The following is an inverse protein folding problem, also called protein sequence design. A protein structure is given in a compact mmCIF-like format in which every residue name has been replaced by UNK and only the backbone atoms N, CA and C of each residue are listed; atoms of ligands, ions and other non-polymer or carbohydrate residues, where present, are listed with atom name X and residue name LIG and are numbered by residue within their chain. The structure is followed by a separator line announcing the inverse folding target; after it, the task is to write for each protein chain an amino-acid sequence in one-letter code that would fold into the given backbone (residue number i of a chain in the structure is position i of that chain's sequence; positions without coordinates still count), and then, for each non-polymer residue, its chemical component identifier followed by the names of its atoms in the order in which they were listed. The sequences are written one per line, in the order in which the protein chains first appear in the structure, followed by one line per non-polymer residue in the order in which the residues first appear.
data_IF_074739913286
#
_entry.id   IF_074739913286
#
_cell.length_a   1.000
_cell.length_b   1.000
_cell.length_c   1.000
_cell.angle_alpha   90.00
_cell.angle_beta   90.00
_cell.angle_gamma   90.00
#
_symmetry.space_group_name_H-M   'P 1'
#
loop_
_entity.id
_entity.type
_entity.pdbx_description
1 polymer ?
#
# COMPACT_ATOMS: atom_id res chain seq x y z
N UNK A 1 32.13 44.67 14.86
CA UNK A 1 31.83 43.61 15.10
C UNK A 1 30.87 42.72 14.12
N UNK A 2 31.00 42.65 13.16
CA UNK A 2 29.75 41.95 11.88
C UNK A 2 29.86 40.37 12.65
N UNK A 3 28.21 40.14 12.67
CA UNK A 3 28.29 38.68 12.84
C UNK A 3 27.97 38.20 11.61
N UNK A 4 28.35 37.43 11.29
CA UNK A 4 28.69 36.54 9.35
C UNK A 4 27.31 35.74 10.07
N UNK A 5 26.03 35.38 8.92
CA UNK A 5 25.16 34.10 9.40
C UNK A 5 26.15 33.35 9.25
N UNK A 6 25.68 32.19 9.89
CA UNK A 6 26.50 31.05 9.17
C UNK A 6 25.29 30.48 8.70
N UNK A 7 25.06 30.87 6.95
CA UNK A 7 24.18 29.97 6.13
C UNK A 7 24.32 28.48 6.71
N UNK A 8 22.80 27.86 6.79
CA UNK A 8 22.65 27.10 7.47
C UNK A 8 22.61 25.58 6.29
N UNK A 9 24.07 25.33 6.32
CA UNK A 9 24.02 23.77 5.34
C UNK A 9 22.86 22.77 5.86
N UNK A 10 22.13 23.02 5.36
CA UNK A 10 21.21 21.29 5.65
C UNK A 10 21.90 20.56 5.24
N UNK A 11 22.97 19.80 6.16
CA UNK A 11 23.71 18.47 6.04
C UNK A 11 22.46 17.50 5.68
N UNK A 12 22.58 17.19 4.94
CA UNK A 12 21.59 15.98 3.86
C UNK A 12 21.85 14.69 4.93
N UNK A 13 20.97 14.83 5.83
CA UNK A 13 20.60 13.83 7.41
C UNK A 13 19.81 13.09 6.75
N UNK A 14 19.76 11.73 7.24
CA UNK A 14 18.77 10.68 7.02
C UNK A 14 16.95 11.06 7.25
N UNK A 15 16.93 11.97 8.22
CA UNK A 15 15.93 12.46 8.97
C UNK A 15 15.66 13.69 8.07
N UNK A 16 16.05 14.21 7.89
CA UNK A 16 16.00 15.41 6.61
C UNK A 16 15.44 15.08 5.36
N UNK A 17 15.83 14.05 4.54
CA UNK A 17 15.35 13.21 3.74
C UNK A 17 13.84 12.82 3.66
N UNK A 18 14.13 12.08 4.52
CA UNK A 18 12.58 11.48 5.61
C UNK A 18 11.74 12.38 5.19
N UNK A 19 11.91 13.53 6.32
CA UNK A 19 11.34 14.63 6.25
C UNK A 19 10.32 15.37 4.91
N UNK A 20 11.42 15.21 4.12
CA UNK A 20 11.46 16.05 2.60
C UNK A 20 10.79 15.66 1.83
N UNK A 21 10.80 13.66 1.73
CA UNK A 21 9.68 12.60 1.25
C UNK A 21 8.46 12.66 1.50
N UNK A 22 7.83 13.25 2.96
CA UNK A 22 6.85 13.23 3.79
C UNK A 22 6.27 14.47 2.85
N UNK A 23 7.15 15.55 3.05
CA UNK A 23 6.74 17.23 2.13
C UNK A 23 6.24 16.93 0.89
N UNK A 24 7.15 16.30 -0.01
CA UNK A 24 6.89 15.71 -1.45
C UNK A 24 5.75 15.15 -1.48
N UNK A 25 5.13 14.45 -0.46
CA UNK A 25 3.89 13.73 -0.93
C UNK A 25 4.03 12.42 -1.59
N UNK A 26 5.45 11.74 -1.67
CA UNK A 26 6.12 10.63 -2.29
C UNK A 26 5.14 9.79 -1.62
N UNK A 27 4.81 9.45 -0.28
CA UNK A 27 4.06 8.39 0.24
C UNK A 27 2.90 7.59 -0.18
N UNK A 28 2.21 9.25 -0.57
CA UNK A 28 0.64 9.15 -1.44
C UNK A 28 0.66 8.73 -2.48
N UNK A 29 1.81 9.21 -3.56
CA UNK A 29 2.24 9.01 -4.81
C UNK A 29 2.29 7.33 -4.78
N UNK A 30 3.22 6.97 -4.17
CA UNK A 30 3.33 5.78 -3.93
C UNK A 30 2.33 4.80 -3.55
N UNK A 31 1.26 5.10 -2.87
CA UNK A 31 0.27 4.18 -1.71
C UNK A 31 -0.47 4.26 -3.64
N UNK A 32 -0.98 5.65 -3.74
CA UNK A 32 -1.72 5.63 -4.96
C UNK A 32 -1.37 4.84 -6.17
N UNK A 33 -0.40 4.31 -6.72
CA UNK A 33 0.39 3.51 -7.94
C UNK A 33 0.24 2.55 -7.16
N UNK A 34 0.36 1.95 -6.14
CA UNK A 34 0.59 0.52 -5.74
C UNK A 34 -0.63 0.08 -5.64
N UNK A 35 -1.92 1.21 -5.01
CA UNK A 35 -2.98 0.51 -5.19
C UNK A 35 -3.31 0.34 -6.74
N UNK A 36 -3.86 1.59 -7.45
CA UNK A 36 -3.92 1.34 -8.99
C UNK A 36 -2.63 0.14 -9.76
N UNK A 37 -1.72 -0.08 -9.61
CA UNK A 37 -1.40 -1.70 -10.01
C UNK A 37 -2.23 -2.61 -9.23
N UNK A 38 -1.64 -2.92 -7.80
CA UNK A 38 -2.57 -4.23 -7.82
C UNK A 38 -3.98 -4.30 -8.32
N UNK A 39 -4.94 -3.52 -8.69
CA UNK A 39 -6.38 -3.12 -8.91
C UNK A 39 -5.93 -3.85 -10.70
N UNK A 40 -5.07 -3.36 -11.03
CA UNK A 40 -4.62 -3.74 -12.55
C UNK A 40 -4.10 -5.55 -12.62
N UNK A 41 -3.62 -6.11 -11.31
CA UNK A 41 -2.85 -7.58 -11.44
C UNK A 41 -3.62 -8.54 -11.81
N UNK A 42 -3.47 -9.53 -12.33
CA UNK A 42 -3.78 -10.96 -11.89
C UNK A 42 -4.31 -11.59 -10.40
N UNK A 43 -3.42 -10.99 -9.88
CA UNK A 43 -3.71 -11.05 -7.89
C UNK A 43 -5.04 -10.82 -7.77
N UNK A 44 -5.47 -9.30 -8.07
CA UNK A 44 -6.56 -9.05 -7.86
C UNK A 44 -7.20 -9.64 -8.55
N UNK A 45 -7.76 -9.93 -9.54
CA UNK A 45 -8.55 -10.86 -9.95
C UNK A 45 -8.43 -12.08 -9.62
N UNK A 46 -8.26 -12.76 -9.37
CA UNK A 46 -7.80 -13.74 -8.61
C UNK A 46 -8.44 -13.78 -6.95
N UNK A 47 -7.74 -12.96 -6.34
CA UNK A 47 -8.74 -12.59 -5.02
C UNK A 47 -10.52 -11.91 -5.35
N UNK A 48 -10.54 -11.39 -5.99
CA UNK A 48 -12.17 -11.37 -6.42
C UNK A 48 -12.71 -12.29 -6.85
N UNK A 49 -12.24 -13.61 -7.35
CA UNK A 49 -12.88 -14.76 -8.10
C UNK A 49 -13.11 -15.59 -6.78
N UNK A 50 -11.96 -15.36 -5.67
CA UNK A 50 -12.07 -16.02 -4.63
C UNK A 50 -13.46 -15.31 -2.99
N UNK A 51 -13.34 -14.12 -3.31
CA UNK A 51 -14.12 -13.40 -2.87
C UNK A 51 -15.81 -13.59 -3.06
N UNK A 52 -15.78 -13.98 -4.71
CA UNK A 52 -17.25 -13.66 -4.99
C UNK A 52 -17.26 -15.37 -5.03
N UNK A 53 -16.62 -16.24 -5.07
CA UNK A 53 -16.93 -17.58 -4.67
C UNK A 53 -17.27 -18.01 -3.20
N UNK A 54 -16.62 -17.51 -2.23
CA UNK A 54 -17.19 -17.54 -0.75
C UNK A 54 -18.59 -16.61 -0.40
N UNK A 55 -18.94 -15.66 -1.70
CA UNK A 55 -19.57 -15.14 -0.96
C UNK A 55 -21.41 -15.54 -2.04
N UNK A 56 -20.99 -16.42 -2.94
CA UNK A 56 -21.72 -16.85 -3.63
C UNK A 56 -22.59 -18.69 -2.64
N UNK A 57 -21.02 -19.28 -2.37
CA UNK A 57 -21.22 -20.35 -1.30
C UNK A 57 -22.24 -19.92 -0.01
N UNK A 58 -21.66 -18.65 0.50
CA UNK A 58 -22.19 -18.34 2.08
C UNK A 58 -24.29 -18.12 1.46
N UNK A 59 -24.14 -17.16 0.68
CA UNK A 59 -25.68 -16.92 -0.06
C UNK A 59 -26.71 -18.01 0.15
N UNK A 60 -25.95 -18.88 -0.88
CA UNK A 60 -26.36 -20.01 -1.48
C UNK A 60 -26.89 -21.01 -0.06
N UNK A 61 -26.03 -21.06 0.93
CA UNK A 61 -26.07 -22.57 1.86
C UNK A 61 -27.52 -21.43 3.02
N UNK A 62 -27.49 -20.21 2.81
CA UNK A 62 -28.66 -19.29 3.66
C UNK A 62 -29.63 -19.07 2.99
N UNK A 63 -30.01 -19.15 1.47
CA UNK A 63 -30.27 -18.66 0.71
C UNK A 63 -32.04 -18.05 1.33
N UNK A 64 -32.86 -19.07 2.08
CA UNK A 64 -34.14 -18.96 2.72
C UNK A 64 -33.80 -18.11 3.63
N UNK A 65 -32.94 -18.44 4.89
CA UNK A 65 -32.78 -17.17 5.85
C UNK A 65 -32.37 -15.61 5.57
N UNK A 66 -31.47 -15.48 4.28
CA UNK A 66 -31.30 -14.26 3.66
C UNK A 66 -32.33 -13.82 2.75
N UNK A 67 -33.11 -14.75 2.38
CA UNK A 67 -34.29 -14.06 2.01
C UNK A 67 -35.49 -13.33 2.31
N UNK A 68 -35.70 -13.72 3.46
CA UNK A 68 -36.70 -13.47 4.49
C UNK A 68 -35.68 -11.92 5.43
N UNK A 69 -35.03 -11.54 5.65
CA UNK A 69 -34.12 -10.72 6.42
C UNK A 69 -34.48 -9.50 6.01
N UNK A 70 -34.54 -8.85 6.86
CA UNK A 70 -34.46 -7.22 6.46
C UNK A 70 -33.01 -6.51 5.84
N UNK A 71 -33.19 -6.10 4.68
CA UNK A 71 -31.83 -5.70 3.95
C UNK A 71 -30.94 -5.07 4.82
N UNK A 72 -30.45 -4.24 6.11
CA UNK A 72 -29.67 -3.92 6.59
C UNK A 72 -29.43 -4.93 7.62
N UNK A 73 -30.21 -6.06 7.90
CA UNK A 73 -29.63 -7.16 8.65
C UNK A 73 -28.75 -8.49 7.88
N UNK A 74 -29.68 -8.64 6.66
CA UNK A 74 -28.77 -8.74 5.06
C UNK A 74 -27.52 -8.41 5.18
N UNK A 75 -27.15 -7.19 4.93
CA UNK A 75 -26.14 -6.53 4.43
C UNK A 75 -24.80 -6.92 5.78
N UNK A 76 -25.08 -6.70 7.01
CA UNK A 76 -24.56 -6.61 8.40
C UNK A 76 -24.10 -8.33 8.25
N UNK A 77 -25.16 -9.37 8.20
CA UNK A 77 -24.54 -10.55 8.56
C UNK A 77 -23.75 -11.12 6.76
N UNK A 78 -23.65 -11.06 6.00
CA UNK A 78 -22.78 -10.26 5.06
C UNK A 78 -21.66 -9.87 5.03
N UNK A 79 -21.41 -8.74 6.04
CA UNK A 79 -19.78 -8.26 6.10
C UNK A 79 -19.28 -8.64 7.32
N UNK A 80 -20.30 -9.18 8.21
CA UNK A 80 -19.45 -10.17 9.16
C UNK A 80 -18.96 -11.17 8.52
N UNK A 81 -19.62 -12.00 7.99
CA UNK A 81 -19.03 -13.29 7.55
C UNK A 81 -17.85 -12.76 6.83
N UNK A 82 -17.84 -11.94 5.70
CA UNK A 82 -16.55 -11.84 4.78
C UNK A 82 -15.33 -11.26 6.40
N UNK A 83 -15.39 -10.64 7.33
CA UNK A 83 -14.85 -10.08 8.37
C UNK A 83 -14.18 -11.23 8.78
N UNK A 84 -15.05 -12.82 8.91
CA UNK A 84 -14.61 -13.22 9.73
C UNK A 84 -13.89 -14.73 8.90
N UNK A 85 -13.51 -14.56 7.27
CA UNK A 85 -13.23 -15.18 6.76
C UNK A 85 -11.67 -14.47 6.34
N UNK A 86 -10.60 -15.26 6.45
CA UNK A 86 -8.66 -14.72 6.54
C UNK A 86 -8.92 -14.48 5.04
N UNK A 87 -9.68 -13.98 4.08
CA UNK A 87 -8.97 -13.78 2.51
C UNK A 87 -8.60 -12.70 2.40
N UNK A 88 -8.40 -11.84 3.86
CA UNK A 88 -7.73 -10.56 3.19
C UNK A 88 -6.13 -10.74 4.14
N UNK A 89 -6.22 -11.38 5.02
CA UNK A 89 -4.52 -11.56 5.58
C UNK A 89 -4.07 -12.67 4.57
N UNK A 90 -4.64 -13.61 4.00
CA UNK A 90 -4.04 -14.77 3.14
C UNK A 90 -3.19 -13.49 1.74
N UNK A 91 -4.28 -12.64 1.25
CA UNK A 91 -3.88 -11.77 0.01
C UNK A 91 -2.84 -11.09 0.94
N UNK A 92 -2.61 -10.45 1.93
CA UNK A 92 -1.56 -9.51 2.53
C UNK A 92 -0.27 -10.37 2.92
N UNK A 93 -0.63 -11.41 2.69
CA UNK A 93 0.58 -12.77 3.43
C UNK A 93 1.34 -12.81 2.07
N UNK A 94 0.32 -13.07 0.95
CA UNK A 94 1.01 -13.66 -0.62
C UNK A 94 1.82 -12.58 -1.06
N UNK A 95 1.36 -11.30 -0.91
CA UNK A 95 1.64 -9.77 -1.52
C UNK A 95 3.31 -9.72 -0.75
N UNK A 96 3.23 -10.28 0.61
CA UNK A 96 4.76 -10.44 1.41
C UNK A 96 5.27 -11.62 1.20
N UNK A 97 4.98 -12.71 0.66
CA UNK A 97 6.16 -13.83 0.53
C UNK A 97 7.21 -13.28 -0.45
N UNK A 98 8.27 -14.27 0.08
CA UNK A 98 9.70 -13.36 -0.37
C UNK A 98 9.91 -14.19 -1.84
N UNK A 99 10.79 -13.34 -2.48
CA UNK A 99 10.94 -13.91 -4.10
C UNK A 99 10.75 -12.01 -4.80
N UNK A 100 10.95 -12.57 -6.54
CA UNK A 100 11.46 -11.53 -7.11
C UNK A 100 10.21 -10.68 -7.37
N UNK A 101 8.85 -11.37 -7.34
CA UNK A 101 7.88 -10.82 -7.10
C UNK A 101 6.87 -10.27 -6.22
N UNK A 102 7.36 -10.40 -5.15
CA UNK A 102 7.24 -9.53 -3.78
C UNK A 102 6.86 -8.73 -3.91
N UNK A 103 5.55 -7.90 -3.22
CA UNK A 103 4.99 -6.57 -3.43
C UNK A 103 5.63 -5.67 -2.37
N UNK A 104 5.96 -6.25 -1.29
CA UNK A 104 5.70 -5.88 0.42
C UNK A 104 7.00 -6.62 0.93
N UNK A 105 7.57 -6.51 2.21
CA UNK A 105 8.88 -6.90 2.57
C UNK A 105 10.50 -5.84 1.90
N UNK A 106 11.32 -5.99 2.52
CA UNK A 106 12.29 -5.26 2.18
C UNK A 106 13.23 -5.53 0.86
N UNK A 107 12.86 -6.81 0.25
CA UNK A 107 13.27 -7.24 -0.93
C UNK A 107 12.01 -6.94 -1.44
N UNK A 108 10.78 -6.65 -1.65
CA UNK A 108 9.67 -6.03 -2.25
C UNK A 108 9.65 -4.90 -3.22
N UNK A 109 9.22 -5.11 -4.28
CA UNK A 109 9.10 -4.11 -5.08
C UNK A 109 8.64 -2.45 -4.53
N UNK A 110 8.06 -2.54 -3.18
CA UNK A 110 8.06 -1.04 -2.74
C UNK A 110 9.23 -0.70 -2.22
N UNK A 111 9.58 -1.52 -1.94
CA UNK A 111 11.48 -1.36 -1.19
C UNK A 111 12.26 -0.39 -2.10
N UNK A 112 11.98 -1.39 -3.38
CA UNK A 112 13.02 -1.04 -4.25
C UNK A 112 12.02 0.35 -5.14
N UNK A 113 11.02 0.65 -4.98
CA UNK A 113 11.00 2.20 -5.38
C UNK A 113 11.10 3.20 -4.96
N UNK A 114 11.53 2.45 -3.26
CA UNK A 114 11.20 4.24 -2.15
C UNK A 114 12.78 3.99 -2.26
N UNK A 115 13.56 2.85 -2.19
CA UNK A 115 15.10 3.53 -2.71
C UNK A 115 15.44 4.11 -3.91
N UNK A 116 14.86 3.92 -5.03
CA UNK A 116 15.00 4.37 -6.04
C UNK A 116 15.13 5.76 -5.63
N UNK A 117 13.43 6.49 -5.16
CA UNK A 117 13.00 7.80 -5.04
C UNK A 117 14.10 8.80 -4.32
N UNK A 118 14.54 7.87 -3.41
CA UNK A 118 15.66 8.38 -2.10
C UNK A 118 17.03 8.33 -2.83
N UNK A 119 17.41 7.87 -3.80
CA UNK A 119 18.55 7.93 -4.23
C UNK A 119 18.61 9.07 -5.00
N UNK A 120 17.33 9.33 -5.92
CA UNK A 120 17.05 10.52 -7.10
C UNK A 120 17.38 11.47 -5.89
N UNK A 121 16.53 12.16 -4.77
CA UNK A 121 17.02 12.96 -4.07
C UNK A 121 17.91 12.89 -3.58
N UNK A 122 18.67 12.23 -2.83
CA UNK A 122 20.58 12.51 -2.57
C UNK A 122 20.86 13.11 -4.06
N UNK A 123 21.16 12.25 -5.24
CA UNK A 123 21.44 12.71 -6.44
C UNK A 123 21.10 14.65 -6.89
N UNK A 124 19.83 15.03 -6.41
CA UNK A 124 19.29 15.96 -6.60
C UNK A 124 19.70 17.22 -6.07
N UNK A 125 20.15 16.99 -4.49
CA UNK A 125 20.94 17.02 -3.49
C UNK A 125 22.92 17.50 -4.14
N UNK A 126 22.93 16.74 -4.27
CA UNK A 126 24.68 16.70 -4.73
C UNK A 126 24.49 17.76 -6.23
N UNK A 127 23.98 17.93 -7.12
CA UNK A 127 23.93 18.16 -8.37
C UNK A 127 23.30 20.03 -8.03
N UNK A 128 22.63 20.13 -6.73
CA UNK A 128 21.91 21.59 -6.40
C UNK A 128 23.56 22.27 -5.64
N UNK A 129 24.27 21.57 -5.11
CA UNK A 129 25.34 22.41 -4.24
C UNK A 129 26.57 22.78 -5.13
N UNK A 130 26.83 22.23 -6.52
CA UNK A 130 27.70 22.38 -7.63
C UNK A 130 27.67 23.53 -9.06
N UNK A 131 26.10 24.16 -8.72
CA UNK A 131 25.68 25.51 -9.03
C UNK A 131 25.75 26.60 -7.67
#
# INVERSE_FOLDING_TARGET
MSEIPTSSSSSLSPDTLVDEFMRQGHFDQLRKQMLRDFLQSERHAAFREQLESYLHDYVSKDAERLAYRDARLRQSDIMHALDQHPLFDELVSDLSKQGKESWLGEGGRLAEQVREQVTRMIQAHASSRQE
#
